data_IF_647138273560
#
_entry.id   IF_647138273560
#
_cell.length_a   1.000
_cell.length_b   1.000
_cell.length_c   1.000
_cell.angle_alpha   90.00
_cell.angle_beta   90.00
_cell.angle_gamma   90.00
#
_symmetry.space_group_name_H-M   'P 1'
#
loop_
_entity.id
_entity.type
_entity.pdbx_description
1 polymer ?
#
# COMPACT_ATOMS: atom_id res chain seq x y z
N UNK A 1 -27.25 16.81 -4.15
CA UNK A 1 -27.76 15.30 -3.96
C UNK A 1 -27.10 15.16 -3.29
N UNK A 2 -27.63 15.35 -1.92
CA UNK A 2 -26.74 14.48 -0.43
C UNK A 2 -26.59 12.52 -0.63
N UNK A 3 -25.41 12.52 -1.24
CA UNK A 3 -25.03 11.02 -1.46
C UNK A 3 -25.11 10.21 0.40
N UNK A 4 -26.16 9.33 0.25
CA UNK A 4 -26.76 8.74 1.16
C UNK A 4 -25.48 8.38 1.76
N UNK A 5 -25.10 8.12 3.13
CA UNK A 5 -23.89 7.52 3.67
C UNK A 5 -24.01 5.90 4.70
N UNK A 6 -23.99 5.19 4.47
CA UNK A 6 -24.30 3.76 4.78
C UNK A 6 -23.91 3.70 5.91
N UNK A 7 -22.58 4.38 6.20
CA UNK A 7 -22.02 4.19 7.70
C UNK A 7 -22.71 4.07 9.43
N UNK A 8 -23.46 4.72 9.06
CA UNK A 8 -24.51 5.09 10.37
C UNK A 8 -25.15 3.76 10.76
N UNK A 9 -26.06 2.89 9.64
CA UNK A 9 -26.48 1.85 9.35
C UNK A 9 -25.41 0.82 9.75
N UNK A 10 -24.55 0.78 9.28
CA UNK A 10 -23.58 -0.12 9.17
C UNK A 10 -23.23 -0.37 10.64
N UNK A 11 -22.79 0.69 11.52
CA UNK A 11 -22.06 0.66 12.72
C UNK A 11 -23.15 0.03 13.66
N UNK A 12 -24.45 0.41 13.41
CA UNK A 12 -25.84 -0.01 13.81
C UNK A 12 -25.65 -1.30 13.90
N UNK A 13 -25.58 -2.03 12.66
CA UNK A 13 -24.91 -3.46 12.41
C UNK A 13 -24.14 -4.01 13.11
N UNK A 14 -22.79 -3.23 13.18
CA UNK A 14 -22.04 -4.13 14.06
C UNK A 14 -21.59 -3.94 15.43
N UNK A 15 -22.56 -3.28 15.92
CA UNK A 15 -22.63 -2.97 17.35
C UNK A 15 -23.34 -4.22 17.91
N UNK A 16 -24.70 -4.86 17.53
CA UNK A 16 -25.15 -6.01 17.39
C UNK A 16 -24.33 -7.68 16.94
N UNK A 17 -23.21 -6.84 16.26
CA UNK A 17 -22.27 -8.60 16.16
C UNK A 17 -20.86 -8.38 17.39
N UNK A 18 -21.67 -7.27 18.05
CA UNK A 18 -20.00 -7.47 19.11
C UNK A 18 -19.83 -8.77 19.61
N UNK A 19 -21.18 -8.89 20.27
CA UNK A 19 -21.16 -9.98 21.45
C UNK A 19 -21.38 -11.33 20.97
N UNK A 20 -21.37 -11.83 19.51
CA UNK A 20 -21.44 -12.33 18.98
C UNK A 20 -23.07 -13.59 19.06
N UNK A 21 -24.17 -12.85 19.58
CA UNK A 21 -25.80 -13.55 20.12
C UNK A 21 -26.18 -12.43 19.65
N UNK A 22 -26.99 -12.69 18.56
CA UNK A 22 -28.46 -12.08 18.70
C UNK A 22 -29.34 -12.13 19.25
N UNK A 23 -29.57 -11.11 20.34
CA UNK A 23 -31.08 -10.67 20.63
C UNK A 23 -32.09 -10.56 20.35
N UNK A 24 -33.58 -10.34 21.11
CA UNK A 24 -34.65 -9.77 20.08
C UNK A 24 -35.26 -8.22 20.18
N UNK A 25 -34.13 -7.69 21.58
CA UNK A 25 -34.41 -6.42 22.02
C UNK A 25 -33.14 -5.57 20.69
N UNK A 26 -32.13 -6.15 20.32
CA UNK A 26 -31.38 -5.29 19.63
C UNK A 26 -31.52 -5.54 18.11
N UNK A 27 -32.90 -6.98 17.65
CA UNK A 27 -33.15 -6.67 16.77
C UNK A 27 -34.47 -5.56 16.46
N UNK A 28 -35.49 -5.15 17.62
CA UNK A 28 -35.80 -4.64 18.03
C UNK A 28 -35.03 -3.06 17.72
N UNK A 29 -34.60 -2.89 18.24
CA UNK A 29 -33.63 -1.57 18.02
C UNK A 29 -33.01 -1.22 16.91
N UNK A 30 -32.61 -1.93 16.12
CA UNK A 30 -32.66 -2.20 14.39
C UNK A 30 -33.84 -1.48 13.83
N UNK A 31 -34.63 -2.39 13.98
CA UNK A 31 -36.04 -2.36 13.38
C UNK A 31 -36.49 -0.16 13.71
N UNK A 32 -36.63 -0.16 15.20
CA UNK A 32 -36.46 1.21 15.33
C UNK A 32 -35.64 2.13 14.91
N UNK A 33 -34.85 2.16 14.55
CA UNK A 33 -33.51 2.60 13.76
C UNK A 33 -33.82 3.43 12.53
N UNK A 34 -34.17 2.04 11.72
CA UNK A 34 -34.50 1.78 10.29
C UNK A 34 -35.66 2.75 10.25
N UNK A 35 -36.99 2.72 11.15
CA UNK A 35 -38.17 3.37 10.82
C UNK A 35 -37.98 5.13 11.42
N UNK A 36 -36.80 5.08 11.71
CA UNK A 36 -35.93 6.90 12.21
C UNK A 36 -35.40 7.60 10.97
N UNK A 37 -35.14 6.33 10.25
CA UNK A 37 -34.19 6.74 9.25
C UNK A 37 -34.82 6.01 7.57
N UNK A 38 -35.88 6.51 7.28
CA UNK A 38 -36.21 5.89 6.01
C UNK A 38 -35.78 5.90 4.94
N UNK A 39 -35.09 7.20 4.68
CA UNK A 39 -33.38 6.61 3.67
C UNK A 39 -33.07 5.85 3.70
N UNK A 40 -32.61 5.29 4.72
CA UNK A 40 -31.25 4.05 4.70
C UNK A 40 -32.38 3.14 4.46
N UNK A 41 -33.66 3.06 4.63
CA UNK A 41 -35.12 1.54 4.37
C UNK A 41 -34.79 1.47 2.56
N UNK A 42 -34.02 2.68 1.94
CA UNK A 42 -34.06 2.63 -0.22
C UNK A 42 -32.95 2.43 -0.37
N UNK A 43 -31.11 2.49 0.76
CA UNK A 43 -30.27 2.47 -0.12
C UNK A 43 -29.64 1.50 0.84
N UNK A 44 -28.59 0.79 0.23
CA UNK A 44 -27.48 0.02 0.99
C UNK A 44 -27.23 0.21 2.08
N UNK A 45 -27.13 -0.55 3.21
CA UNK A 45 -27.57 -2.02 3.54
C UNK A 45 -28.67 -2.42 4.13
N UNK A 46 -29.81 -1.12 4.02
CA UNK A 46 -31.33 -1.21 4.90
C UNK A 46 -32.17 -1.68 4.10
N UNK A 47 -32.19 -1.46 2.54
CA UNK A 47 -32.86 -2.13 1.75
C UNK A 47 -32.68 -3.96 1.58
N UNK A 48 -31.74 -4.11 2.07
CA UNK A 48 -31.31 -5.67 2.12
C UNK A 48 -32.43 -6.32 3.67
N UNK A 49 -32.50 -5.08 4.70
CA UNK A 49 -32.82 -5.57 6.07
C UNK A 49 -34.35 -5.47 6.11
N UNK A 50 -34.88 -4.20 5.49
CA UNK A 50 -36.14 -4.10 5.73
C UNK A 50 -37.69 -5.15 5.35
N UNK A 51 -37.29 -5.88 4.81
CA UNK A 51 -38.31 -7.23 4.18
C UNK A 51 -37.61 -8.15 5.28
N UNK A 52 -36.55 -8.62 5.27
CA UNK A 52 -36.27 -9.92 6.69
C UNK A 52 -36.81 -9.72 7.75
N UNK A 53 -36.81 -7.65 8.43
CA UNK A 53 -37.08 -7.86 9.19
C UNK A 53 -38.47 -7.89 9.34
N UNK A 54 -39.44 -7.58 8.25
CA UNK A 54 -41.07 -7.49 8.46
C UNK A 54 -41.33 -8.28 8.41
N UNK A 55 -41.10 -10.04 7.78
CA UNK A 55 -41.38 -11.21 7.80
C UNK A 55 -41.22 -11.94 9.13
N UNK A 56 -40.29 -11.58 9.83
CA UNK A 56 -39.85 -12.08 11.65
C UNK A 56 -40.97 -11.42 12.27
N UNK A 57 -41.36 -10.39 11.87
CA UNK A 57 -42.02 -9.41 12.95
C UNK A 57 -44.16 -10.32 12.50
N UNK A 58 -44.29 -10.45 11.45
CA UNK A 58 -45.43 -10.54 10.95
C UNK A 58 -46.41 -12.13 11.69
N UNK A 59 -45.65 -12.41 12.26
CA UNK A 59 -47.01 -13.54 13.17
C UNK A 59 -46.78 -12.97 14.89
N UNK A 60 -45.91 -12.08 15.15
CA UNK A 60 -45.78 -11.62 16.37
C UNK A 60 -44.74 -12.31 17.23
N UNK A 61 -43.67 -13.35 16.98
CA UNK A 61 -43.34 -14.37 17.10
C UNK A 61 -41.43 -14.38 16.93
N UNK A 62 -40.46 -13.76 17.47
CA UNK A 62 -39.48 -14.20 17.22
C UNK A 62 -38.83 -15.44 17.57
N UNK A 63 -38.62 -16.00 16.25
CA UNK A 63 -38.18 -17.39 17.27
C UNK A 63 -36.60 -17.56 16.37
N UNK A 64 -35.71 -18.41 17.05
CA UNK A 64 -34.48 -19.09 17.24
C UNK A 64 -34.03 -18.69 15.54
N UNK A 65 -34.41 -19.61 14.59
CA UNK A 65 -34.66 -19.94 13.33
C UNK A 65 -34.21 -18.30 12.64
N UNK A 66 -35.22 -17.64 12.99
CA UNK A 66 -35.25 -15.95 11.80
C UNK A 66 -34.22 -15.33 12.53
N UNK A 67 -33.93 -15.16 14.22
CA UNK A 67 -32.47 -14.79 14.60
C UNK A 67 -31.63 -14.74 14.04
N UNK A 68 -31.44 -16.40 13.60
CA UNK A 68 -30.66 -17.01 13.01
C UNK A 68 -29.90 -16.61 11.69
N UNK A 69 -31.02 -16.40 10.85
CA UNK A 69 -31.45 -15.62 9.27
C UNK A 69 -31.00 -14.52 8.76
N UNK A 70 -32.01 -13.58 10.48
CA UNK A 70 -30.70 -11.91 10.44
C UNK A 70 -29.18 -11.61 10.55
N UNK A 71 -28.97 -12.67 11.83
CA UNK A 71 -27.85 -12.67 12.18
C UNK A 71 -26.67 -13.11 11.03
N UNK A 72 -27.01 -14.22 10.24
CA UNK A 72 -26.29 -14.11 9.15
C UNK A 72 -26.14 -13.15 8.14
N UNK A 73 -27.19 -12.30 7.63
CA UNK A 73 -27.40 -11.29 6.72
C UNK A 73 -26.21 -10.17 7.41
N UNK A 74 -26.51 -10.16 8.70
CA UNK A 74 -25.58 -9.04 9.13
C UNK A 74 -24.02 -9.40 8.68
N UNK A 75 -24.03 -10.56 8.91
CA UNK A 75 -22.47 -11.09 8.89
C UNK A 75 -22.53 -10.87 7.46
N UNK A 76 -23.25 -10.74 6.52
CA UNK A 76 -22.81 -10.62 5.06
C UNK A 76 -22.83 -8.83 4.60
N UNK A 77 -23.53 -8.46 5.42
CA UNK A 77 -23.55 -6.89 5.51
C UNK A 77 -22.41 -6.46 6.02
N UNK A 78 -21.33 -7.06 7.03
CA UNK A 78 -20.15 -6.21 7.57
C UNK A 78 -19.27 -7.07 6.30
N UNK A 79 -19.25 -8.12 6.16
CA UNK A 79 -17.98 -8.64 4.76
C UNK A 79 -18.48 -7.81 3.55
N UNK A 80 -19.37 -7.49 3.41
CA UNK A 80 -19.70 -6.57 2.18
C UNK A 80 -19.02 -5.33 2.02
N UNK A 81 -19.18 -4.40 3.50
CA UNK A 81 -18.97 -3.48 3.55
C UNK A 81 -17.66 -2.95 3.79
N UNK A 82 -16.84 -4.36 4.34
CA UNK A 82 -15.57 -4.48 4.57
C UNK A 82 -14.82 -4.79 3.03
N UNK A 83 -15.31 -5.23 2.44
CA UNK A 83 -14.75 -5.41 0.73
C UNK A 83 -14.71 -3.61 -0.25
N UNK A 84 -16.31 -3.44 -0.10
CA UNK A 84 -16.42 -2.06 -0.32
C UNK A 84 -15.61 -0.86 0.20
N UNK A 85 -15.28 -1.10 1.31
CA UNK A 85 -14.28 0.21 1.53
C UNK A 85 -13.04 -0.46 1.23
N UNK A 86 -12.15 -1.82 1.06
CA UNK A 86 -11.24 -1.81 0.75
C UNK A 86 -10.89 -1.53 -0.61
N UNK A 87 -12.56 -2.04 -1.67
CA UNK A 87 -11.77 -1.47 -3.21
C UNK A 87 -12.28 0.20 -3.43
N UNK A 88 -12.53 1.12 -2.71
CA UNK A 88 -12.91 2.71 -2.10
C UNK A 88 -11.27 3.12 -2.11
N UNK A 89 -11.04 2.69 -0.69
CA UNK A 89 -9.74 2.59 -0.73
C UNK A 89 -8.29 2.63 -1.43
N UNK A 90 -8.78 1.57 -1.92
CA UNK A 90 -7.68 1.47 -3.74
C UNK A 90 -8.05 2.05 -4.79
N UNK A 91 -8.96 2.93 -4.80
CA UNK A 91 -9.10 3.77 -6.26
C UNK A 91 -8.98 4.79 -5.47
N UNK A 92 -8.80 5.13 -4.24
CA UNK A 92 -8.61 6.49 -3.31
C UNK A 92 -7.00 6.54 -3.37
N UNK A 93 -6.33 5.67 -3.00
CA UNK A 93 -4.81 5.04 -3.32
C UNK A 93 -4.27 5.30 -4.60
N UNK A 94 -4.87 4.64 -5.60
CA UNK A 94 -4.42 4.55 -7.41
C UNK A 94 -4.62 6.08 -7.57
N UNK A 95 -5.80 6.80 -7.71
CA UNK A 95 -5.81 8.22 -7.96
C UNK A 95 -4.65 9.29 -7.29
N UNK A 96 -4.40 8.68 -6.00
CA UNK A 96 -3.36 9.45 -5.00
C UNK A 96 -1.94 9.11 -5.47
N UNK A 97 -1.76 8.30 -6.11
CA UNK A 97 -0.53 7.36 -6.10
C UNK A 97 -0.32 8.22 -7.82
N UNK A 98 -1.13 8.52 -8.86
CA UNK A 98 -1.15 8.79 -9.89
C UNK A 98 -1.22 10.19 -9.65
N UNK A 99 -1.26 11.09 -9.06
CA UNK A 99 -1.16 12.40 -8.66
C UNK A 99 0.66 12.82 -8.12
N UNK A 100 0.87 11.63 -6.88
CA UNK A 100 2.36 11.46 -6.31
C UNK A 100 3.21 11.90 -8.07
N UNK A 101 2.98 10.23 -8.30
CA UNK A 101 4.14 10.29 -9.30
C UNK A 101 4.17 10.93 -10.70
N UNK A 102 3.43 11.96 -11.03
CA UNK A 102 3.23 13.35 -11.72
C UNK A 102 3.67 14.20 -11.16
N UNK A 103 4.32 14.14 -9.93
CA UNK A 103 4.70 15.76 -8.68
C UNK A 103 6.27 15.22 -8.44
N UNK A 104 6.32 13.82 -8.59
CA UNK A 104 8.15 13.00 -8.24
C UNK A 104 8.93 14.09 -9.08
N UNK A 105 10.02 14.78 -7.76
CA UNK A 105 11.30 15.32 -7.89
C UNK A 105 12.40 14.21 -8.11
N UNK A 106 12.67 13.94 -9.80
CA UNK A 106 13.86 12.97 -10.01
C UNK A 106 15.31 13.49 -9.64
N UNK A 107 15.55 14.56 -9.19
CA UNK A 107 16.49 15.31 -9.11
C UNK A 107 17.11 14.78 -7.54
N UNK A 108 16.14 14.26 -6.68
CA UNK A 108 16.13 13.61 -5.41
C UNK A 108 16.00 12.34 -5.15
N UNK A 109 17.22 11.47 -4.52
CA UNK A 109 17.22 10.05 -4.15
C UNK A 109 15.91 9.77 -3.06
N UNK A 110 14.60 10.18 -3.31
CA UNK A 110 13.68 9.97 -2.28
C UNK A 110 12.65 9.26 -2.25
N UNK A 111 11.84 7.90 -1.81
CA UNK A 111 10.83 7.27 -1.91
C UNK A 111 9.81 8.12 -1.68
N UNK A 112 8.48 8.50 -2.62
CA UNK A 112 7.29 8.77 -2.07
C UNK A 112 6.45 8.89 -0.63
N UNK A 113 6.05 9.54 -0.37
CA UNK A 113 4.97 9.50 0.52
C UNK A 113 3.90 9.24 0.11
N UNK A 114 3.42 8.20 0.79
CA UNK A 114 2.05 7.64 -0.12
C UNK A 114 0.78 7.47 1.41
N UNK A 115 0.24 7.72 1.68
CA UNK A 115 -0.94 7.69 3.08
C UNK A 115 -1.53 6.58 2.89
N UNK A 116 -0.95 5.16 2.71
CA UNK A 116 -1.13 4.05 2.61
C UNK A 116 -0.79 3.10 3.49
N UNK A 117 -1.18 2.42 4.23
CA UNK A 117 -0.96 0.76 5.41
C UNK A 117 -1.53 -0.21 4.55
N UNK A 118 -1.04 -1.02 4.53
CA UNK A 118 -1.28 -2.26 3.92
C UNK A 118 -0.52 -3.76 5.01
N UNK A 119 -1.00 -4.86 4.64
CA UNK A 119 -0.46 -6.12 5.55
C UNK A 119 0.67 -6.94 4.25
N UNK A 120 1.86 -7.19 4.13
CA UNK A 120 2.47 -7.93 3.30
C UNK A 120 2.63 -9.28 3.88
N UNK A 121 2.57 -10.25 3.21
CA UNK A 121 3.13 -11.68 3.87
C UNK A 121 4.06 -11.72 4.17
N UNK A 122 5.05 -12.24 4.78
CA UNK A 122 6.23 -12.94 4.43
C UNK A 122 6.53 -14.14 4.03
N UNK A 123 7.70 -13.82 3.40
CA UNK A 123 8.35 -14.93 1.69
C UNK A 123 8.86 -15.67 2.60
N UNK A 124 9.22 -16.10 3.73
CA UNK A 124 9.56 -17.22 4.75
C UNK A 124 8.97 -17.52 5.77
N UNK A 125 7.60 -17.23 6.43
CA UNK A 125 7.33 -17.30 6.91
C UNK A 125 5.68 -17.58 6.56
N UNK A 126 5.09 -19.11 6.85
CA UNK A 126 3.56 -19.28 6.64
C UNK A 126 2.67 -18.72 7.69
N UNK A 127 1.78 -18.06 6.99
CA UNK A 127 0.70 -17.24 8.09
C UNK A 127 1.24 -16.10 8.51
N UNK A 128 2.67 -15.71 8.95
CA UNK A 128 2.98 -14.22 9.39
C UNK A 128 2.68 -13.53 7.94
N UNK A 129 2.30 -12.26 8.61
CA UNK A 129 2.14 -10.57 7.38
C UNK A 129 2.34 -9.08 8.47
N UNK A 130 3.30 -8.49 8.13
CA UNK A 130 4.02 -7.48 8.26
C UNK A 130 3.08 -6.03 7.74
N UNK A 131 3.01 -5.33 8.81
CA UNK A 131 2.62 -3.45 8.32
C UNK A 131 3.78 -3.20 7.87
N UNK A 132 2.90 -2.27 7.16
CA UNK A 132 3.87 -1.58 5.83
C UNK A 132 2.90 -0.43 5.75
N UNK A 133 3.40 0.79 6.50
CA UNK A 133 2.99 2.06 5.69
C UNK A 133 4.19 3.18 5.08
N UNK A 134 2.88 3.31 3.78
CA UNK A 134 4.33 4.11 3.32
C UNK A 134 4.35 5.97 3.32
N UNK A 135 3.66 6.26 4.13
CA UNK A 135 3.55 7.68 4.73
C UNK A 135 4.93 7.89 5.05
N UNK A 136 5.63 7.57 5.43
CA UNK A 136 6.52 7.50 6.19
C UNK A 136 7.46 6.60 5.61
N UNK A 137 7.56 5.62 4.60
CA UNK A 137 8.01 4.20 4.50
C UNK A 137 8.56 3.21 5.61
N UNK A 138 7.98 2.69 6.20
CA UNK A 138 8.04 1.86 7.24
C UNK A 138 7.16 0.62 7.52
N UNK A 139 8.27 -0.59 8.10
CA UNK A 139 7.33 -1.80 8.04
C UNK A 139 7.70 -2.82 9.50
N UNK A 140 7.05 -3.59 9.45
CA UNK A 140 6.89 -3.87 11.57
C UNK A 140 8.08 -5.57 11.14
N UNK A 141 8.56 -5.38 9.73
CA UNK A 141 8.85 -6.73 9.92
C UNK A 141 10.64 -6.62 10.61
N UNK A 142 11.05 -7.76 11.04
CA UNK A 142 12.62 -7.67 11.59
C UNK A 142 13.39 -7.14 11.06
N UNK A 143 14.03 -6.98 9.82
CA UNK A 143 15.01 -6.45 8.77
C UNK A 143 14.74 -4.70 8.79
N UNK A 144 13.33 -4.65 8.58
CA UNK A 144 13.48 -2.59 9.35
C UNK A 144 13.54 -2.45 10.29
N UNK A 145 12.68 -3.14 11.82
CA UNK A 145 12.87 -2.81 12.79
C UNK A 145 14.62 -2.84 13.24
N UNK A 146 15.26 -4.01 12.69
CA UNK A 146 17.16 -4.19 13.29
C UNK A 146 17.45 -3.02 12.51
N UNK A 147 17.66 -2.82 11.16
CA UNK A 147 18.24 -1.64 10.31
C UNK A 147 18.16 -0.69 9.22
N UNK A 148 17.08 -0.65 9.25
CA UNK A 148 16.19 0.85 8.77
C UNK A 148 15.56 1.72 9.28
N UNK A 149 15.06 1.28 10.47
CA UNK A 149 13.99 2.40 10.85
C UNK A 149 14.72 3.92 11.47
N UNK A 150 16.22 3.72 11.54
CA UNK A 150 16.99 4.69 12.02
C UNK A 150 17.85 5.70 10.70
N UNK A 151 17.26 5.05 9.46
CA UNK A 151 17.35 6.25 8.55
C UNK A 151 16.65 7.29 8.26
N UNK A 152 16.38 8.55 7.39
CA UNK A 152 15.67 9.40 7.35
C UNK A 152 14.32 9.26 6.59
N UNK A 153 13.34 9.51 7.11
CA UNK A 153 12.03 9.21 6.32
C UNK A 153 12.57 9.45 4.84
N UNK A 154 11.71 9.11 3.93
CA UNK A 154 12.01 8.82 2.29
C UNK A 154 13.19 8.20 2.26
N UNK A 155 14.16 8.13 2.66
CA UNK A 155 15.27 7.25 2.29
C UNK A 155 15.42 6.19 1.66
N UNK A 156 15.65 5.97 0.21
CA UNK A 156 15.99 4.83 -0.43
C UNK A 156 15.86 2.98 0.14
N UNK A 157 17.10 3.43 1.07
CA UNK A 157 17.57 2.35 2.30
C UNK A 157 16.29 2.07 2.93
N UNK A 158 15.46 2.33 3.33
CA UNK A 158 14.38 2.31 3.80
C UNK A 158 13.65 0.76 3.37
N UNK A 159 13.53 0.63 2.46
CA UNK A 159 12.84 -0.09 1.23
C UNK A 159 13.50 -1.61 1.78
N UNK A 160 12.96 -2.25 2.87
CA UNK A 160 13.01 -3.52 2.76
C UNK A 160 11.91 -4.28 1.67
N UNK A 161 11.91 -5.60 1.84
CA UNK A 161 11.14 -6.72 0.72
C UNK A 161 9.57 -6.24 0.82
N UNK A 162 9.15 -5.96 1.56
CA UNK A 162 7.79 -5.88 1.74
C UNK A 162 7.45 -4.43 1.79
N UNK A 163 8.63 -3.44 2.37
CA UNK A 163 8.25 -1.92 1.32
C UNK A 163 8.19 -1.74 -0.52
N UNK A 164 8.73 -2.46 -0.85
CA UNK A 164 9.17 -2.94 -2.37
C UNK A 164 7.33 -3.61 -2.88
N UNK A 165 6.80 -4.28 -2.01
CA UNK A 165 5.54 -5.02 -2.42
C UNK A 165 4.63 -3.97 -2.53
N UNK A 166 4.66 -3.24 -1.31
CA UNK A 166 3.90 -2.66 -1.58
C UNK A 166 3.80 -1.35 -2.07
N UNK A 167 4.45 -1.05 -2.88
CA UNK A 167 5.06 0.40 -3.89
C UNK A 167 4.31 -0.33 -5.05
N UNK A 168 4.73 -1.61 -5.19
CA UNK A 168 3.89 -2.62 -6.34
C UNK A 168 2.52 -3.48 -6.54
N UNK A 169 2.17 -3.21 -5.08
CA UNK A 169 0.63 -3.14 -5.31
C UNK A 169 0.41 -1.66 -5.63
N UNK A 170 0.57 -0.33 -5.72
CA UNK A 170 0.44 0.78 -5.50
C UNK A 170 0.74 1.66 -7.01
N UNK A 171 1.26 0.74 -7.95
CA UNK A 171 2.17 0.91 -8.87
C UNK A 171 1.08 1.82 -10.05
N UNK A 172 1.40 3.11 -10.27
CA UNK A 172 0.65 3.51 -11.44
C UNK A 172 0.40 2.92 -12.46
N UNK A 173 -0.94 3.51 -13.48
CA UNK A 173 -1.18 2.78 -15.23
C UNK A 173 0.07 2.90 -15.93
N UNK A 174 0.78 4.29 -15.60
CA UNK A 174 1.84 4.63 -16.32
C UNK A 174 2.77 4.10 -16.05
N UNK A 175 3.19 3.43 -14.70
CA UNK A 175 4.49 3.39 -14.08
C UNK A 175 5.01 4.42 -13.21
N UNK A 176 5.47 4.06 -12.04
CA UNK A 176 6.96 5.11 -11.36
C UNK A 176 7.46 6.14 -12.54
N UNK A 177 7.87 7.21 -12.51
CA UNK A 177 8.65 7.83 -13.54
C UNK A 177 10.54 7.84 -13.39
N UNK A 178 10.62 7.63 -14.63
CA UNK A 178 11.95 8.00 -14.43
C UNK A 178 13.07 6.48 -13.58
N UNK A 179 13.90 6.98 -13.27
CA UNK A 179 14.66 6.06 -12.13
C UNK A 179 13.89 5.39 -11.27
N UNK A 180 12.78 6.01 -10.47
CA UNK A 180 12.31 5.61 -9.50
C UNK A 180 11.42 4.15 -9.96
N UNK A 181 11.44 4.02 -10.92
CA UNK A 181 10.67 3.06 -11.87
C UNK A 181 11.33 2.03 -11.50
N UNK A 182 12.55 2.04 -12.32
CA UNK A 182 13.38 1.25 -12.70
C UNK A 182 14.29 1.15 -10.84
N UNK A 183 14.07 1.48 -10.16
CA UNK A 183 14.57 1.07 -8.70
C UNK A 183 13.39 0.09 -8.03
N UNK A 184 11.85 0.63 -8.65
CA UNK A 184 10.61 -0.73 -8.09
C UNK A 184 11.18 -1.80 -8.48
N UNK A 185 11.36 -1.73 -10.19
CA UNK A 185 11.07 -2.77 -11.04
C UNK A 185 12.35 -3.87 -11.30
N UNK A 186 13.85 -3.05 -11.20
CA UNK A 186 14.64 -3.57 -11.23
C UNK A 186 15.64 -3.62 -10.03
N UNK A 187 15.62 -3.01 -9.24
CA UNK A 187 16.18 -3.59 -7.82
C UNK A 187 15.91 -4.78 -6.76
N UNK A 188 17.04 -4.93 -5.80
CA UNK A 188 17.09 -5.95 -5.15
C UNK A 188 16.95 -4.52 -3.91
N UNK A 189 15.93 -5.07 -2.71
CA UNK A 189 15.89 -4.85 -1.39
C UNK A 189 17.33 -3.85 -0.96
N UNK A 190 17.86 -2.64 -0.94
CA UNK A 190 18.91 -2.27 -0.83
C UNK A 190 20.14 -2.74 0.33
N UNK A 191 21.16 -2.73 0.64
CA UNK A 191 21.97 -2.89 1.90
C UNK A 191 21.98 -1.99 2.54
N UNK A 192 21.83 -2.31 3.88
CA UNK A 192 21.12 -1.20 4.98
C UNK A 192 22.67 0.11 4.80
N UNK A 193 23.61 -0.80 4.78
CA UNK A 193 24.46 0.65 4.64
C UNK A 193 24.81 1.59 3.39
N UNK A 194 23.57 1.03 2.09
CA UNK A 194 24.07 1.62 1.17
C UNK A 194 23.16 3.27 1.05
N UNK A 195 24.03 4.39 0.36
CA UNK A 195 23.62 5.44 0.24
C UNK A 195 23.38 5.77 -1.00
N UNK A 196 22.41 6.64 -1.63
CA UNK A 196 21.95 7.34 -2.68
C UNK A 196 22.16 8.46 -3.21
N UNK A 197 22.43 8.71 -4.93
CA UNK A 197 22.73 9.76 -5.51
C UNK A 197 22.02 10.05 -6.15
N UNK A 198 21.45 11.31 -6.90
CA UNK A 198 20.67 11.34 -8.07
C UNK A 198 22.18 12.28 -8.80
N UNK A 199 22.36 12.03 -10.17
CA UNK A 199 23.65 12.46 -10.96
C UNK A 199 22.30 13.31 -12.02
N UNK A 200 22.99 14.33 -12.90
CA UNK A 200 22.73 14.86 -13.98
C UNK A 200 23.50 14.74 -14.88
N UNK A 201 23.01 14.11 -15.68
CA UNK A 201 23.90 13.42 -17.04
C UNK A 201 23.49 14.25 -18.32
N UNK A 202 23.48 15.04 -18.81
CA UNK A 202 23.06 15.72 -19.92
C UNK A 202 21.20 16.11 -19.73
N UNK A 203 20.65 15.46 -20.15
CA UNK A 203 19.12 16.60 -20.02
C UNK A 203 18.28 15.46 -19.13
N UNK A 204 19.13 13.45 -18.78
CA UNK A 204 18.55 12.89 -18.10
C UNK A 204 18.73 12.72 -16.16
N UNK A 205 18.59 12.34 -16.00
CA UNK A 205 18.65 11.76 -13.96
C UNK A 205 19.19 9.86 -14.28
N UNK A 206 20.33 10.29 -13.20
CA UNK A 206 20.71 8.84 -13.41
C UNK A 206 21.07 8.80 -11.67
N UNK A 207 20.30 7.80 -11.05
CA UNK A 207 20.34 7.08 -9.73
C UNK A 207 21.71 6.16 -9.63
N UNK A 208 22.51 6.33 -8.63
CA UNK A 208 23.25 5.54 -7.90
C UNK A 208 23.81 5.30 -6.78
N UNK A 209 23.91 3.99 -6.52
CA UNK A 209 24.27 4.01 -5.08
C UNK A 209 25.64 3.99 -4.63
N UNK A 210 26.03 3.96 -3.28
CA UNK A 210 27.22 4.06 -2.85
C UNK A 210 27.36 2.08 -2.79
N UNK A 211 28.72 1.81 -2.70
CA UNK A 211 28.90 0.33 -2.90
C UNK A 211 29.88 0.03 -1.62
N UNK A 212 29.14 -0.49 -0.63
CA UNK A 212 29.77 -0.87 0.80
C UNK A 212 30.30 -2.23 0.49
N UNK A 213 29.78 -2.96 -0.77
CA UNK A 213 29.93 -4.60 -0.68
C UNK A 213 30.88 -4.18 -1.65
N UNK A 214 31.82 -3.42 -2.12
CA UNK A 214 32.14 -3.32 -3.30
C UNK A 214 31.62 -3.21 -4.63
N UNK A 215 29.98 -3.57 -4.86
CA UNK A 215 29.03 -3.48 -5.78
C UNK A 215 28.18 -2.01 -5.54
N UNK A 216 27.91 -0.97 -6.62
CA UNK A 216 27.12 0.24 -6.49
C UNK A 216 26.18 -0.46 -7.95
N UNK A 217 24.80 -0.30 -7.44
CA UNK A 217 23.36 0.09 -8.25
C UNK A 217 23.55 0.97 -9.30
N UNK A 218 23.70 1.29 -10.45
CA UNK A 218 23.01 2.50 -11.19
C UNK A 218 21.86 2.15 -11.66
N UNK A 219 20.96 2.90 -12.35
CA UNK A 219 20.22 3.32 -12.43
C UNK A 219 20.35 4.45 -14.25
N UNK A 220 20.11 4.10 -15.05
CA UNK A 220 20.32 4.90 -16.64
C UNK A 220 19.52 4.55 -17.68
N UNK A 221 18.96 5.65 -18.36
CA UNK A 221 18.00 5.97 -19.46
C UNK A 221 18.70 5.54 -20.46
N UNK A 222 18.67 4.59 -21.36
CA UNK A 222 18.76 4.39 -22.29
C UNK A 222 17.73 3.35 -23.72
N UNK A 223 17.31 4.37 -24.82
CA UNK A 223 16.97 4.45 -25.58
C UNK A 223 15.44 4.80 -25.62
N UNK A 224 14.86 5.36 -24.34
CA UNK A 224 14.15 6.10 -23.98
C UNK A 224 13.52 5.12 -22.72
N UNK A 225 14.12 3.99 -22.10
CA UNK A 225 13.64 3.33 -20.76
C UNK A 225 14.85 2.81 -19.75
N UNK A 226 14.49 2.87 -18.46
CA UNK A 226 15.59 3.15 -17.56
C UNK A 226 15.92 1.35 -17.12
N UNK A 227 17.09 1.24 -17.31
CA UNK A 227 17.99 -0.10 -17.00
C UNK A 227 18.74 -0.08 -15.73
N UNK A 228 18.63 -1.52 -15.04
CA UNK A 228 20.11 -1.39 -13.98
C UNK A 228 21.31 -1.94 -14.41
N UNK A 229 22.40 -1.20 -14.16
CA UNK A 229 24.07 -1.32 -14.44
C UNK A 229 24.42 -1.48 -12.55
N UNK A 230 25.61 -2.79 -12.81
CA UNK A 230 26.09 -2.85 -11.27
C UNK A 230 27.59 -2.39 -12.01
N UNK A 231 28.25 -1.74 -10.82
CA UNK A 231 29.91 -1.19 -10.90
C UNK A 231 30.37 -1.41 -9.77
N UNK A 232 31.82 -2.64 -9.84
CA UNK A 232 32.53 -2.54 -9.01
C UNK A 232 33.65 -2.06 -8.64
N UNK A 233 33.47 -1.60 -7.52
CA UNK A 233 34.55 -0.07 -6.81
C UNK A 233 36.05 -0.95 -7.08
N UNK A 234 36.14 -1.87 -6.22
CA UNK A 234 37.54 -2.62 -6.39
C UNK A 234 37.86 -3.12 -7.32
N UNK A 235 37.32 -3.58 -8.30
CA UNK A 235 37.98 -4.31 -9.64
C UNK A 235 37.74 -2.62 -10.52
N UNK A 236 37.16 -1.84 -10.76
CA UNK A 236 37.33 -0.85 -11.19
C UNK A 236 36.26 -1.66 -12.73
N UNK A 237 35.11 -2.24 -12.53
CA UNK A 237 34.64 -2.74 -13.79
C UNK A 237 33.24 -2.62 -13.35
N UNK A 238 32.47 -2.67 -14.85
CA UNK A 238 30.72 -2.78 -15.03
C UNK A 238 30.69 -4.51 -15.05
N UNK A 239 29.60 -4.80 -14.18
CA UNK A 239 29.06 -5.86 -14.78
C UNK A 239 28.93 -6.37 -16.06
N UNK A 240 29.14 -7.48 -16.11
CA UNK A 240 29.36 -8.30 -17.39
C UNK A 240 29.96 -7.64 -18.32
N UNK A 241 31.01 -6.53 -18.42
CA UNK A 241 31.54 -5.45 -19.13
C UNK A 241 30.69 -4.79 -19.81
N UNK A 242 29.29 -5.04 -19.44
CA UNK A 242 28.46 -3.69 -19.75
C UNK A 242 28.55 -2.42 -19.39
N UNK A 243 28.75 -1.34 -20.26
CA UNK A 243 28.55 -0.17 -19.52
C UNK A 243 27.79 1.08 -20.04
N UNK A 244 26.85 1.60 -19.49
CA UNK A 244 26.03 2.53 -19.51
C UNK A 244 26.85 3.97 -20.07
N UNK A 245 26.41 4.72 -20.99
CA UNK A 245 25.99 6.27 -21.54
C UNK A 245 26.40 6.90 -20.00
N UNK A 246 27.34 7.30 -20.42
CA UNK A 246 28.31 8.09 -19.24
C UNK A 246 29.27 7.69 -18.48
N UNK A 247 29.58 6.50 -18.53
CA UNK A 247 29.79 5.69 -17.12
C UNK A 247 31.19 6.11 -16.98
N UNK A 248 31.88 6.95 -17.12
CA UNK A 248 33.28 7.46 -16.64
C UNK A 248 32.69 8.85 -15.43
N UNK A 249 31.69 9.41 -15.86
CA UNK A 249 31.30 10.48 -14.66
C UNK A 249 30.73 9.54 -14.01
N UNK A 250 29.57 8.61 -14.40
CA UNK A 250 29.14 7.92 -13.29
C UNK A 250 30.30 7.10 -12.49
N UNK A 251 31.04 6.21 -12.67
CA UNK A 251 32.14 5.77 -12.09
C UNK A 251 33.05 7.44 -10.86
N UNK A 252 33.74 7.90 -11.50
CA UNK A 252 33.98 8.98 -10.83
C UNK A 252 32.86 9.70 -9.64
N UNK A 253 31.76 9.45 -9.65
CA UNK A 253 30.89 10.63 -8.70
C UNK A 253 30.88 9.30 -7.49
N UNK A 254 30.45 7.99 -8.11
CA UNK A 254 30.41 6.48 -7.13
C UNK A 254 31.75 6.35 -5.89
N UNK A 255 33.01 7.09 -7.12
CA UNK A 255 34.15 7.05 -6.02
C UNK A 255 34.55 8.34 -4.83
N UNK A 256 34.04 9.09 -5.49
CA UNK A 256 33.84 10.08 -4.45
C UNK A 256 32.83 10.23 -3.81
N UNK A 257 31.65 9.80 -3.96
CA UNK A 257 30.53 9.36 -2.43
C UNK A 257 31.24 8.45 -1.33
N UNK A 258 32.07 7.02 -2.08
CA UNK A 258 32.74 6.74 -0.73
C UNK A 258 34.00 7.19 -0.30
N UNK A 259 34.59 8.44 -0.24
CA UNK A 259 35.69 8.69 -0.33
C UNK A 259 34.84 9.95 1.46
N UNK A 260 33.84 9.90 1.14
CA UNK A 260 33.03 11.20 2.04
C UNK A 260 32.85 10.45 3.60
#
# INVERSE_FOLDING_TARGET
MDTYNPSELVAVCESILEDGELSGDELYHLAEWLNDHREACIHWPGNLLVKPLQEVWADGKLTKTEMRQIGRLLVQIRKEWAKRRAEEAFELAADLVRRIANNIDLSRPLLPSVPFITHVKSHTEVGVRYDVDLSGPTCSCPNWRAYRHSLPPGHLTRCCKHVFDAYSLLEPEAGWPGWLGAFFNLASPPHPQQDWMVLQIGQGFILASTAPTGWANVFVEEGGSYDRFGYNIFENRWAYGIEPTGSKQIRRAIVNAMKR
#
